data_IF_088317678617
#
_entry.id   IF_088317678617
#
_cell.length_a   1.000
_cell.length_b   1.000
_cell.length_c   1.000
_cell.angle_alpha   90.00
_cell.angle_beta   90.00
_cell.angle_gamma   90.00
#
_symmetry.space_group_name_H-M   'P 1'
#
loop_
_entity.id
_entity.type
_entity.pdbx_description
1 polymer ?
2 water ?
#
# COMPACT_ATOMS: atom_id res chain seq x y z
N UNK A 1 18.06 11.51 2.99
CA UNK A 1 16.68 11.46 2.42
C UNK A 1 16.60 10.48 1.23
N UNK A 2 15.76 9.44 1.35
CA UNK A 2 15.79 8.32 0.40
C UNK A 2 15.41 8.72 -1.06
N UNK A 3 16.18 8.21 -2.01
CA UNK A 3 15.95 8.37 -3.43
C UNK A 3 14.74 7.51 -3.85
N UNK A 4 13.95 8.02 -4.81
CA UNK A 4 12.81 7.25 -5.30
C UNK A 4 13.24 6.06 -6.13
N UNK A 5 12.39 5.05 -6.16
CA UNK A 5 12.41 3.96 -7.09
C UNK A 5 11.64 4.44 -8.33
N UNK A 6 12.36 4.49 -9.45
CA UNK A 6 11.82 4.96 -10.74
C UNK A 6 11.49 3.74 -11.58
N UNK A 7 10.27 3.76 -12.14
CA UNK A 7 9.69 2.67 -12.92
C UNK A 7 9.96 1.25 -12.36
N UNK A 8 9.67 1.00 -11.05
CA UNK A 8 9.88 -0.35 -10.51
C UNK A 8 9.00 -1.40 -11.20
N UNK A 9 9.54 -2.57 -11.50
CA UNK A 9 8.73 -3.67 -12.08
C UNK A 9 7.86 -4.33 -11.00
N UNK A 10 6.68 -4.76 -11.40
CA UNK A 10 5.69 -5.30 -10.51
C UNK A 10 5.58 -6.83 -10.65
N UNK A 11 6.17 -7.55 -9.69
CA UNK A 11 5.75 -7.43 -8.30
C UNK A 11 7.08 -6.89 -7.68
N UNK A 12 6.97 -5.89 -6.80
CA UNK A 12 8.15 -5.14 -6.32
C UNK A 12 8.30 -5.24 -4.80
N UNK A 13 9.54 -5.32 -4.34
CA UNK A 13 9.93 -5.38 -2.93
C UNK A 13 11.12 -4.44 -2.69
N UNK A 14 10.98 -3.48 -1.78
CA UNK A 14 12.00 -2.46 -1.51
C UNK A 14 12.13 -2.07 -0.05
N UNK A 15 13.37 -1.88 0.38
CA UNK A 15 13.66 -1.41 1.71
C UNK A 15 13.09 -0.03 1.95
N UNK A 16 12.56 0.22 3.14
CA UNK A 16 12.30 1.61 3.55
C UNK A 16 13.48 2.01 4.46
N UNK A 17 14.34 2.93 3.99
CA UNK A 17 15.55 3.23 4.73
C UNK A 17 15.45 3.57 6.22
N UNK A 18 14.53 4.44 6.62
CA UNK A 18 14.49 4.68 8.10
C UNK A 18 13.73 3.64 8.89
N UNK A 19 13.02 2.78 8.15
CA UNK A 19 11.85 2.12 8.66
C UNK A 19 10.79 3.21 8.74
N UNK A 20 9.57 2.84 9.06
CA UNK A 20 8.52 3.81 9.19
C UNK A 20 8.84 4.74 10.35
N UNK A 21 8.44 5.99 10.25
CA UNK A 21 8.59 6.93 11.37
C UNK A 21 7.38 7.82 11.44
N UNK A 22 6.93 8.15 12.63
CA UNK A 22 5.83 9.10 12.75
C UNK A 22 6.17 10.36 11.89
N UNK A 23 5.34 10.64 10.88
CA UNK A 23 5.53 11.82 10.01
C UNK A 23 5.96 11.49 8.58
N UNK A 24 6.47 10.26 8.40
CA UNK A 24 6.97 9.77 7.13
C UNK A 24 5.84 9.67 6.10
N UNK A 25 6.11 10.18 4.89
CA UNK A 25 5.23 9.98 3.73
C UNK A 25 5.80 9.08 2.64
N UNK A 26 5.05 8.05 2.26
CA UNK A 26 5.42 7.18 1.15
C UNK A 26 4.43 7.30 -0.04
N UNK A 27 4.90 7.84 -1.16
CA UNK A 27 4.08 7.97 -2.37
C UNK A 27 4.31 6.86 -3.41
N UNK A 28 3.20 6.21 -3.77
CA UNK A 28 3.12 5.15 -4.77
C UNK A 28 2.29 5.68 -5.96
N UNK A 29 2.93 5.81 -7.12
CA UNK A 29 2.34 6.35 -8.35
C UNK A 29 2.32 5.20 -9.27
N UNK A 30 1.12 4.80 -9.66
CA UNK A 30 0.90 3.66 -10.54
C UNK A 30 -0.41 3.79 -11.29
N UNK A 31 -0.71 2.77 -12.11
CA UNK A 31 -1.90 2.71 -12.99
C UNK A 31 -2.37 1.28 -13.03
N UNK A 32 -3.65 1.08 -12.74
CA UNK A 32 -4.28 -0.24 -12.92
C UNK A 32 -4.47 -0.49 -14.39
N UNK A 33 -3.98 -1.65 -14.80
CA UNK A 33 -4.12 -2.21 -16.14
C UNK A 33 -5.52 -2.72 -16.47
N UNK A 34 -6.11 -2.27 -17.58
CA UNK A 34 -7.37 -2.86 -18.08
C UNK A 34 -7.18 -4.29 -18.61
N UNK A 35 -8.18 -5.12 -18.38
CA UNK A 35 -8.12 -6.53 -18.80
C UNK A 35 -6.78 -7.25 -18.48
N UNK A 36 -6.26 -6.98 -17.28
CA UNK A 36 -5.14 -7.75 -16.74
C UNK A 36 -5.38 -8.22 -15.30
N UNK A 37 -6.64 -8.53 -14.98
CA UNK A 37 -6.98 -8.98 -13.63
C UNK A 37 -7.68 -7.92 -12.79
N UNK A 38 -8.07 -8.29 -11.58
CA UNK A 38 -9.06 -7.52 -10.85
C UNK A 38 -8.62 -7.03 -9.46
N UNK A 39 -7.41 -7.35 -9.03
CA UNK A 39 -6.90 -6.80 -7.77
C UNK A 39 -5.40 -6.48 -7.82
N UNK A 40 -4.99 -5.56 -6.94
CA UNK A 40 -3.59 -5.30 -6.66
C UNK A 40 -3.43 -5.01 -5.18
N UNK A 41 -2.20 -5.05 -4.68
CA UNK A 41 -1.95 -4.82 -3.27
C UNK A 41 -0.68 -4.05 -3.04
N UNK A 42 -0.70 -3.17 -2.03
CA UNK A 42 0.51 -2.50 -1.49
C UNK A 42 0.69 -2.96 0.01
N UNK A 43 1.85 -3.51 0.33
CA UNK A 43 2.12 -4.17 1.61
C UNK A 43 3.29 -3.48 2.34
N UNK A 44 3.05 -3.17 3.62
CA UNK A 44 4.10 -2.70 4.52
C UNK A 44 4.41 -3.84 5.43
N UNK A 45 5.63 -4.31 5.37
CA UNK A 45 5.94 -5.56 6.00
C UNK A 45 7.31 -5.47 6.64
N UNK A 46 7.65 -6.51 7.43
CA UNK A 46 8.97 -6.70 8.02
C UNK A 46 9.70 -7.79 7.21
N UNK A 47 10.72 -7.36 6.46
CA UNK A 47 11.47 -8.26 5.60
C UNK A 47 10.73 -8.56 4.31
N UNK A 48 11.19 -9.61 3.61
CA UNK A 48 10.81 -9.94 2.22
C UNK A 48 9.99 -11.22 2.08
N UNK A 49 9.77 -11.98 3.15
CA UNK A 49 9.01 -13.23 3.07
C UNK A 49 7.52 -13.11 2.62
N UNK A 50 6.79 -12.17 3.23
CA UNK A 50 5.37 -11.89 2.89
C UNK A 50 4.44 -12.46 3.95
N UNK A 51 5.03 -12.94 5.04
CA UNK A 51 4.26 -13.58 6.11
C UNK A 51 3.87 -12.68 7.26
N UNK A 52 4.44 -11.49 7.29
CA UNK A 52 4.22 -10.56 8.38
C UNK A 52 4.07 -9.17 7.80
N UNK A 53 2.84 -8.95 7.32
CA UNK A 53 2.45 -7.73 6.67
C UNK A 53 1.64 -6.95 7.69
N UNK A 54 2.24 -5.90 8.25
CA UNK A 54 1.61 -4.96 9.13
C UNK A 54 0.39 -4.30 8.51
N UNK A 55 0.47 -3.93 7.23
CA UNK A 55 -0.64 -3.27 6.57
C UNK A 55 -0.71 -3.71 5.12
N UNK A 56 -1.81 -4.37 4.75
CA UNK A 56 -2.07 -4.88 3.40
C UNK A 56 -3.17 -3.99 2.88
N UNK A 57 -2.89 -3.18 1.82
CA UNK A 57 -3.90 -2.35 1.19
C UNK A 57 -4.27 -3.03 -0.14
N UNK A 58 -5.55 -3.44 -0.31
CA UNK A 58 -5.94 -4.42 -1.42
C UNK A 58 -7.18 -3.96 -2.22
N UNK A 59 -6.99 -3.12 -3.25
CA UNK A 59 -8.16 -2.70 -4.07
C UNK A 59 -8.67 -3.81 -5.01
N UNK A 60 -10.00 -4.02 -5.10
CA UNK A 60 -10.55 -5.15 -5.89
C UNK A 60 -11.63 -4.61 -6.80
N UNK A 61 -11.41 -4.79 -8.11
CA UNK A 61 -12.35 -4.33 -9.13
C UNK A 61 -13.38 -5.40 -9.36
N UNK A 62 -14.13 -5.77 -8.32
CA UNK A 62 -15.06 -6.90 -8.29
C UNK A 62 -16.29 -6.43 -7.55
N UNK A 63 -17.46 -6.95 -7.94
CA UNK A 63 -18.68 -6.74 -7.17
C UNK A 63 -19.03 -5.27 -6.97
N UNK A 64 -18.65 -4.41 -7.89
CA UNK A 64 -18.96 -3.00 -7.69
C UNK A 64 -17.78 -2.11 -7.38
N UNK A 65 -16.70 -2.69 -6.82
CA UNK A 65 -15.46 -1.99 -6.57
C UNK A 65 -15.41 -1.87 -5.09
N UNK A 66 -14.36 -2.37 -4.46
CA UNK A 66 -14.18 -2.21 -2.98
C UNK A 66 -12.70 -2.38 -2.65
N UNK A 67 -12.33 -2.03 -1.42
CA UNK A 67 -10.95 -2.16 -0.98
C UNK A 67 -10.92 -2.79 0.38
N UNK A 68 -10.00 -3.74 0.55
CA UNK A 68 -9.84 -4.48 1.82
C UNK A 68 -8.48 -4.11 2.40
N UNK A 69 -8.45 -3.91 3.74
CA UNK A 69 -7.22 -3.62 4.50
C UNK A 69 -7.17 -4.71 5.55
N UNK A 70 -5.97 -5.23 5.81
CA UNK A 70 -5.83 -6.35 6.74
C UNK A 70 -4.38 -6.36 7.21
N UNK A 71 -4.12 -7.21 8.20
CA UNK A 71 -2.78 -7.42 8.77
C UNK A 71 -2.55 -8.92 8.73
N UNK A 72 -1.33 -9.30 8.39
CA UNK A 72 -0.97 -10.68 8.49
C UNK A 72 0.14 -10.88 9.52
N UNK A 73 -0.03 -11.86 10.39
CA UNK A 73 0.92 -12.07 11.49
C UNK A 73 1.12 -13.54 11.61
N UNK A 74 2.40 -13.91 11.52
CA UNK A 74 2.84 -15.30 11.40
C UNK A 74 2.06 -16.14 10.35
N UNK A 75 1.76 -15.49 9.21
CA UNK A 75 1.00 -16.11 8.12
C UNK A 75 -0.47 -16.42 8.42
N UNK A 76 -1.03 -15.72 9.42
CA UNK A 76 -2.49 -15.72 9.66
C UNK A 76 -3.02 -14.29 9.42
N UNK A 77 -4.07 -14.17 8.61
CA UNK A 77 -4.78 -12.90 8.40
C UNK A 77 -5.78 -12.55 9.50
N UNK A 78 -5.89 -11.29 9.88
CA UNK A 78 -6.81 -10.94 10.92
C UNK A 78 -8.13 -10.58 10.26
N UNK A 79 -9.01 -9.86 10.99
CA UNK A 79 -10.32 -9.42 10.42
C UNK A 79 -10.12 -8.33 9.36
N UNK A 80 -10.77 -8.48 8.21
CA UNK A 80 -10.65 -7.52 7.13
C UNK A 80 -11.44 -6.23 7.51
N UNK A 81 -10.92 -5.07 7.04
CA UNK A 81 -11.60 -3.77 7.16
C UNK A 81 -11.91 -3.44 5.73
N UNK A 82 -13.15 -3.63 5.33
CA UNK A 82 -13.60 -3.36 3.96
C UNK A 82 -14.09 -1.93 3.84
N UNK A 83 -13.85 -1.30 2.69
CA UNK A 83 -14.52 -0.08 2.27
C UNK A 83 -15.17 -0.23 0.90
N UNK A 84 -16.47 -0.06 0.82
CA UNK A 84 -17.21 -0.14 -0.43
C UNK A 84 -17.12 1.16 -1.27
N UNK A 85 -15.89 1.47 -1.69
CA UNK A 85 -15.64 2.54 -2.63
C UNK A 85 -14.35 2.19 -3.39
N UNK A 86 -14.29 2.57 -4.66
CA UNK A 86 -13.15 2.28 -5.51
C UNK A 86 -12.65 3.65 -5.99
N UNK A 87 -11.61 4.18 -5.33
CA UNK A 87 -11.15 5.52 -5.66
C UNK A 87 -10.20 5.49 -6.81
N UNK A 88 -10.01 4.33 -7.44
CA UNK A 88 -9.09 4.21 -8.60
C UNK A 88 -9.93 3.95 -9.84
N UNK A 89 -9.44 4.42 -11.01
CA UNK A 89 -10.03 4.05 -12.33
C UNK A 89 -8.99 3.34 -13.17
N UNK A 90 -9.36 2.30 -13.89
CA UNK A 90 -8.42 1.64 -14.77
C UNK A 90 -7.92 2.62 -15.81
N UNK A 91 -6.62 2.64 -16.08
CA UNK A 91 -6.06 3.45 -17.16
C UNK A 91 -5.70 4.84 -16.71
N UNK A 92 -5.94 5.17 -15.44
CA UNK A 92 -5.67 6.52 -14.92
C UNK A 92 -4.59 6.40 -13.84
N UNK A 93 -3.42 7.05 -14.06
CA UNK A 93 -2.38 7.09 -13.00
C UNK A 93 -2.91 7.71 -11.72
N UNK A 94 -2.52 7.19 -10.57
CA UNK A 94 -2.92 7.73 -9.27
C UNK A 94 -1.68 8.04 -8.46
N UNK A 95 -1.80 9.01 -7.55
CA UNK A 95 -0.83 9.18 -6.47
C UNK A 95 -1.43 8.62 -5.18
N UNK A 96 -0.90 7.51 -4.71
CA UNK A 96 -1.38 6.86 -3.50
C UNK A 96 -0.32 7.16 -2.41
N UNK A 97 -0.69 8.01 -1.45
CA UNK A 97 0.23 8.42 -0.40
C UNK A 97 -0.12 7.76 0.93
N UNK A 98 0.88 7.18 1.58
CA UNK A 98 0.76 6.70 2.95
C UNK A 98 1.54 7.62 3.91
N UNK A 99 0.82 8.25 4.83
CA UNK A 99 1.41 9.02 5.93
C UNK A 99 1.34 8.16 7.17
N UNK A 100 2.51 7.92 7.76
CA UNK A 100 2.64 7.29 9.07
C UNK A 100 2.38 8.31 10.21
N UNK A 101 1.50 7.90 11.14
CA UNK A 101 1.18 8.65 12.35
C UNK A 101 1.38 7.71 13.54
N UNK A 102 1.12 8.22 14.75
CA UNK A 102 1.40 7.46 15.95
C UNK A 102 0.47 6.27 16.08
N UNK A 103 -0.78 6.48 15.70
CA UNK A 103 -1.85 5.52 15.96
C UNK A 103 -2.32 4.80 14.72
N UNK A 104 -1.98 5.34 13.53
CA UNK A 104 -2.56 4.88 12.27
C UNK A 104 -1.69 5.22 11.04
N UNK A 105 -2.03 4.62 9.91
CA UNK A 105 -1.64 5.18 8.61
C UNK A 105 -2.84 6.01 8.10
N UNK A 106 -2.56 7.18 7.52
CA UNK A 106 -3.53 7.87 6.64
C UNK A 106 -3.22 7.57 5.20
N UNK A 107 -4.24 7.07 4.48
CA UNK A 107 -4.11 6.77 3.08
C UNK A 107 -4.87 7.78 2.20
N UNK A 108 -4.08 8.55 1.42
CA UNK A 108 -4.60 9.50 0.47
C UNK A 108 -4.57 8.98 -0.95
N UNK A 109 -5.61 9.28 -1.70
CA UNK A 109 -5.63 9.02 -3.11
C UNK A 109 -5.73 10.41 -3.81
N UNK A 110 -4.71 10.76 -4.59
CA UNK A 110 -4.60 12.09 -5.19
C UNK A 110 -4.81 13.21 -4.17
N UNK A 111 -4.27 13.05 -2.96
CA UNK A 111 -4.36 14.08 -1.96
C UNK A 111 -5.59 14.01 -1.08
N UNK A 112 -6.60 13.25 -1.47
CA UNK A 112 -7.82 13.19 -0.68
C UNK A 112 -7.77 11.96 0.27
N UNK A 113 -8.04 12.15 1.55
CA UNK A 113 -8.02 11.01 2.48
C UNK A 113 -8.98 9.91 2.04
N UNK A 114 -8.49 8.68 1.93
CA UNK A 114 -9.30 7.52 1.53
C UNK A 114 -9.63 6.63 2.74
N UNK A 115 -8.61 6.18 3.43
CA UNK A 115 -8.87 5.30 4.55
C UNK A 115 -7.86 5.63 5.63
N UNK A 116 -8.29 5.51 6.89
CA UNK A 116 -7.38 5.55 8.01
C UNK A 116 -7.22 4.17 8.56
N UNK A 117 -6.00 3.65 8.72
CA UNK A 117 -5.90 2.30 9.24
C UNK A 117 -5.06 2.26 10.52
N UNK A 118 -5.69 1.87 11.65
CA UNK A 118 -5.02 1.81 12.94
C UNK A 118 -4.05 0.65 13.00
N UNK A 119 -2.84 0.95 13.49
CA UNK A 119 -1.78 -0.05 13.65
C UNK A 119 -2.26 -1.22 14.47
N UNK A 120 -1.98 -2.41 13.95
CA UNK A 120 -2.27 -3.64 14.64
C UNK A 120 -0.95 -4.17 15.13
N UNK A 121 0.12 -3.79 14.45
CA UNK A 121 1.44 -4.16 14.91
C UNK A 121 2.28 -2.87 14.87
N UNK A 122 3.33 -2.79 15.70
CA UNK A 122 4.09 -1.58 15.83
C UNK A 122 4.65 -1.09 14.51
N UNK A 123 4.40 0.19 14.18
CA UNK A 123 4.85 0.80 12.91
C UNK A 123 6.35 0.79 12.77
N UNK A 124 7.07 1.07 13.85
CA UNK A 124 8.55 1.05 13.81
C UNK A 124 9.17 -0.24 13.27
N UNK A 125 8.46 -1.36 13.42
CA UNK A 125 9.03 -2.63 12.93
C UNK A 125 8.93 -2.79 11.36
N UNK A 126 8.21 -1.89 10.69
CA UNK A 126 8.10 -1.99 9.25
C UNK A 126 9.40 -1.41 8.61
N UNK A 127 10.10 -2.20 7.78
CA UNK A 127 11.32 -1.74 7.04
C UNK A 127 11.25 -1.96 5.50
N UNK A 128 10.08 -2.32 4.99
CA UNK A 128 9.95 -2.84 3.63
C UNK A 128 8.60 -2.44 3.05
N UNK A 129 8.64 -1.99 1.79
CA UNK A 129 7.39 -1.86 0.99
C UNK A 129 7.40 -2.81 -0.19
N UNK A 130 6.23 -3.37 -0.47
CA UNK A 130 5.98 -4.36 -1.52
C UNK A 130 4.69 -4.08 -2.33
N UNK A 131 4.74 -4.19 -3.67
CA UNK A 131 3.53 -4.08 -4.52
C UNK A 131 3.33 -5.35 -5.37
N UNK A 132 2.07 -5.86 -5.52
CA UNK A 132 1.80 -6.97 -6.46
C UNK A 132 0.47 -6.90 -7.21
N UNK A 133 0.28 -7.80 -8.16
CA UNK A 133 -1.01 -7.88 -8.82
C UNK A 133 -1.13 -6.97 -10.02
N UNK A 134 -2.37 -6.65 -10.39
CA UNK A 134 -2.73 -5.96 -11.64
C UNK A 134 -2.48 -4.44 -11.66
N UNK A 135 -1.23 -4.02 -11.62
CA UNK A 135 -0.89 -2.59 -11.56
C UNK A 135 0.46 -2.42 -12.17
N UNK A 136 0.68 -1.29 -12.87
CA UNK A 136 2.03 -0.99 -13.34
C UNK A 136 2.57 0.17 -12.56
N UNK A 137 3.80 0.12 -12.11
CA UNK A 137 4.27 1.27 -11.26
C UNK A 137 5.09 2.27 -12.07
N UNK A 138 5.02 3.53 -11.70
CA UNK A 138 5.92 4.53 -12.27
C UNK A 138 6.97 4.99 -11.24
N UNK A 139 6.58 5.11 -9.96
CA UNK A 139 7.59 5.45 -8.97
C UNK A 139 7.09 5.17 -7.56
N UNK A 140 8.04 5.04 -6.63
CA UNK A 140 7.76 5.03 -5.17
C UNK A 140 8.73 6.04 -4.57
N UNK A 141 8.20 7.01 -3.82
CA UNK A 141 9.04 8.07 -3.24
C UNK A 141 8.83 8.29 -1.73
N UNK A 142 9.81 8.94 -1.08
CA UNK A 142 9.88 9.07 0.35
C UNK A 142 10.11 10.55 0.77
N UNK A 143 9.49 10.99 1.87
CA UNK A 143 9.77 12.33 2.44
C UNK A 143 9.64 12.32 3.97
#
# INVERSE_FOLDING_TARGET
SQAPYLSPAVPFSGTIQGGLQDGLQITVNGTVLSSSGTRFAVNFQTGFSGNDIAFHFNPRFEDGGYVVCNTRQNGSWGPEERKTHMPFQKGMPFDLCFLVQSSDFKVMVNGILFVQYFHRVPFHRVDTISVNGSVQLSYISFQ
#
